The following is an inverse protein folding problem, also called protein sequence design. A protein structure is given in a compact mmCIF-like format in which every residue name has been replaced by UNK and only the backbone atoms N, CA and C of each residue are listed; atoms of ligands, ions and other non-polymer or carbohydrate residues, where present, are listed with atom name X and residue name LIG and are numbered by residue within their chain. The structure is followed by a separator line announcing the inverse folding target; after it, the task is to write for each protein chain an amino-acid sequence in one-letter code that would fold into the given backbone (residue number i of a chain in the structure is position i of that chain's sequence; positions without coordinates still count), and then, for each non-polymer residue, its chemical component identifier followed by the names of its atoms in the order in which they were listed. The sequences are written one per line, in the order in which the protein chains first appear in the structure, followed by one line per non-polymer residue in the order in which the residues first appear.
data_IF_302823914102
#
_entry.id   IF_302823914102
#
_cell.length_a   1.000
_cell.length_b   1.000
_cell.length_c   1.000
_cell.angle_alpha   90.00
_cell.angle_beta   90.00
_cell.angle_gamma   90.00
#
_symmetry.space_group_name_H-M   'P 1'
#
loop_
_entity.id
_entity.type
_entity.pdbx_description
1 polymer ?
#
# COMPACT_ATOMS: atom_id res chain seq x y z
N UNK A 1 -8.98 -3.70 -7.26
CA UNK A 1 -9.68 -1.93 -6.96
C UNK A 1 -9.97 -1.66 -8.05
N UNK A 2 -11.69 -0.75 -7.55
CA UNK A 2 -11.68 -0.36 -9.01
C UNK A 2 -11.40 1.11 -8.98
N UNK A 3 -10.97 1.72 -8.46
CA UNK A 3 -9.91 3.15 -8.10
C UNK A 3 -8.47 2.74 -7.59
N UNK A 4 -7.67 3.57 -8.23
CA UNK A 4 -6.40 3.71 -7.57
C UNK A 4 -5.91 4.51 -6.32
N UNK A 5 -4.93 4.57 -5.31
CA UNK A 5 -4.63 4.70 -3.79
C UNK A 5 -4.51 6.23 -4.10
N UNK A 6 -4.37 6.81 -4.89
CA UNK A 6 -4.13 8.60 -5.32
C UNK A 6 -5.76 8.97 -4.96
N UNK A 7 -6.29 8.23 -6.32
CA UNK A 7 -7.83 9.11 -6.89
C UNK A 7 -8.67 8.50 -5.49
N UNK A 8 -8.33 7.38 -4.99
CA UNK A 8 -9.65 7.45 -3.62
C UNK A 8 -8.79 8.12 -2.46
N UNK A 9 -7.84 8.95 -2.39
CA UNK A 9 -7.86 9.85 -1.38
C UNK A 9 -8.04 11.06 -1.60
N UNK A 10 -8.11 11.21 -2.75
CA UNK A 10 -8.57 12.54 -3.53
C UNK A 10 -10.19 12.54 -3.39
N UNK A 11 -11.21 11.61 -3.53
CA UNK A 11 -12.35 11.30 -3.19
C UNK A 11 -12.75 11.12 -1.72
N UNK A 12 -12.00 10.89 -0.99
CA UNK A 12 -12.64 10.87 0.43
C UNK A 12 -11.94 12.04 0.85
N UNK A 13 -11.27 12.83 0.26
CA UNK A 13 -10.44 14.21 1.07
C UNK A 13 -8.91 14.21 1.44
N UNK A 14 -8.33 15.07 0.72
CA UNK A 14 -7.30 14.92 1.14
C UNK A 14 -6.65 15.55 3.22
N UNK A 15 -7.69 16.03 3.04
CA UNK A 15 -7.54 16.83 4.87
C UNK A 15 -7.68 16.05 5.43
N UNK A 16 -9.12 14.98 5.29
CA UNK A 16 -9.18 13.51 5.93
C UNK A 16 -8.08 12.44 5.90
N UNK A 17 -7.42 11.97 4.67
CA UNK A 17 -5.91 11.34 4.29
C UNK A 17 -5.66 11.68 5.35
N UNK A 18 -4.87 13.34 5.75
CA UNK A 18 -3.60 13.64 6.23
C UNK A 18 -4.35 13.27 7.66
N UNK A 19 -4.84 13.57 8.10
CA UNK A 19 -5.74 13.53 9.36
C UNK A 19 -5.45 12.15 10.14
N UNK A 20 -6.17 11.06 9.22
CA UNK A 20 -6.00 9.66 9.32
C UNK A 20 -4.34 9.02 9.26
N UNK A 21 -3.29 10.02 8.39
CA UNK A 21 -2.12 9.43 8.09
C UNK A 21 -1.42 9.67 8.99
N UNK A 22 -1.96 11.34 9.89
CA UNK A 22 -1.00 11.71 11.08
C UNK A 22 -0.95 10.43 12.10
N UNK A 23 -2.23 10.05 12.91
CA UNK A 23 -2.84 9.46 13.27
C UNK A 23 -1.94 7.81 13.37
N UNK A 24 -1.95 7.11 12.52
CA UNK A 24 -1.12 6.23 11.99
C UNK A 24 0.09 6.65 12.22
N UNK A 25 0.56 7.24 11.28
CA UNK A 25 2.01 7.68 11.48
C UNK A 25 2.66 8.13 13.09
N UNK A 26 2.26 8.11 13.84
CA UNK A 26 2.13 8.59 15.10
C UNK A 26 1.93 6.88 15.84
N UNK A 27 0.79 6.24 15.46
CA UNK A 27 1.20 5.07 16.01
C UNK A 27 2.09 3.53 15.52
N UNK A 28 2.33 4.21 14.21
CA UNK A 28 3.63 2.94 14.06
C UNK A 28 5.19 3.63 13.82
N UNK A 29 5.51 4.59 14.24
CA UNK A 29 6.53 5.42 14.26
C UNK A 29 6.71 5.79 12.94
N UNK A 30 6.10 6.34 11.90
CA UNK A 30 6.43 6.87 10.71
C UNK A 30 5.49 8.39 10.31
N UNK A 31 6.50 8.46 9.55
CA UNK A 31 5.90 10.05 8.87
C UNK A 31 4.74 10.26 7.67
N UNK A 32 4.26 11.44 7.94
CA UNK A 32 3.39 11.84 6.52
C UNK A 32 3.78 12.08 5.44
N UNK A 33 3.70 11.66 4.25
CA UNK A 33 4.53 12.15 3.64
C UNK A 33 4.18 13.96 3.12
N UNK A 34 5.04 14.65 2.92
CA UNK A 34 5.58 16.18 2.58
C UNK A 34 4.15 16.65 1.79
N UNK A 35 4.27 15.98 0.76
CA UNK A 35 3.57 15.97 -0.40
C UNK A 35 2.06 16.07 -0.14
N UNK A 36 1.14 15.26 0.76
CA UNK A 36 -0.40 15.35 0.96
C UNK A 36 -0.04 16.40 1.95
N UNK A 37 1.03 17.08 2.59
CA UNK A 37 0.57 18.06 3.94
C UNK A 37 0.63 19.44 3.02
N UNK A 38 1.41 19.19 1.87
CA UNK A 38 1.25 20.63 1.25
C UNK A 38 0.39 21.00 -0.06
N UNK A 39 -0.78 19.50 -0.08
CA UNK A 39 -1.29 19.37 -0.86
C UNK A 39 -3.00 20.32 -0.33
N UNK A 40 -2.86 19.69 1.59
CA UNK A 40 -3.97 20.42 2.04
C UNK A 40 -3.49 21.71 2.55
N UNK A 41 -2.41 22.41 2.39
CA UNK A 41 -2.17 23.93 2.72
C UNK A 41 -1.97 24.76 1.97
N UNK A 42 -2.29 24.34 0.66
CA UNK A 42 -2.71 25.13 -0.80
C UNK A 42 -4.16 24.72 -0.70
N UNK A 43 -5.00 24.50 -0.02
CA UNK A 43 -6.44 23.76 -0.15
C UNK A 43 -6.95 23.10 -1.37
N UNK A 44 -6.26 22.24 -1.83
CA UNK A 44 -6.21 21.50 -3.00
C UNK A 44 -6.63 20.16 -2.04
N UNK A 45 -8.33 19.90 -1.80
CA UNK A 45 -8.38 18.83 -0.75
C UNK A 45 -9.22 17.70 -2.01
N UNK A 46 -8.78 17.74 -2.60
CA UNK A 46 -9.69 16.45 -3.99
C UNK A 46 -11.04 17.23 -4.72
N UNK A 47 -11.96 15.97 -4.77
CA UNK A 47 -13.09 16.20 -5.38
C UNK A 47 -13.48 17.16 -4.68
N UNK A 48 -13.86 17.26 -3.43
CA UNK A 48 -14.53 18.20 -2.91
C UNK A 48 -14.40 19.97 -3.22
N UNK A 49 -13.16 20.40 -3.66
CA UNK A 49 -12.36 21.46 -3.89
C UNK A 49 -12.58 21.86 -5.17
N UNK A 50 -12.82 20.18 -6.17
CA UNK A 50 -12.29 20.53 -7.37
C UNK A 50 -10.68 20.15 -7.73
N UNK A 51 -9.93 20.17 -7.04
CA UNK A 51 -8.52 20.00 -7.41
C UNK A 51 -7.75 19.41 -6.19
N UNK A 52 -7.17 18.44 -6.17
CA UNK A 52 -6.02 17.30 -5.57
C UNK A 52 -5.03 17.02 -5.76
N UNK A 53 -4.28 15.68 -6.01
CA UNK A 53 -3.47 15.06 -6.76
C UNK A 53 -4.43 15.19 -8.30
N UNK A 54 -5.54 14.87 -8.71
CA UNK A 54 -5.89 15.33 -9.47
C UNK A 54 -6.96 16.23 -9.12
N UNK A 55 -7.26 16.90 -10.57
CA UNK A 55 -7.82 18.00 -11.27
C UNK A 55 -8.90 17.19 -11.36
N UNK A 56 -10.52 17.67 -10.65
CA UNK A 56 -11.97 17.21 -11.07
C UNK A 56 -12.99 17.79 -11.54
N UNK A 57 -13.46 17.47 -12.42
CA UNK A 57 -14.51 18.00 -13.52
C UNK A 57 -15.89 17.21 -13.33
N UNK A 58 -16.94 17.81 -12.90
CA UNK A 58 -17.71 16.92 -13.17
C UNK A 58 -18.34 16.00 -12.05
N UNK A 59 -17.57 15.79 -11.05
CA UNK A 59 -17.36 14.44 -10.22
C UNK A 59 -16.37 13.40 -10.94
N UNK A 60 -15.78 13.60 -11.99
CA UNK A 60 -14.49 12.65 -12.31
C UNK A 60 -13.21 13.12 -12.65
N UNK A 61 -12.34 12.66 -11.83
CA UNK A 61 -11.05 12.76 -12.42
C UNK A 61 -10.49 12.93 -13.81
N UNK A 62 -9.75 14.36 -13.57
CA UNK A 62 -9.30 14.21 -15.59
C UNK A 62 -7.39 14.23 -15.01
N UNK A 63 -7.41 12.57 -15.66
CA UNK A 63 -6.02 11.98 -15.34
C UNK A 63 -5.59 13.02 -16.74
N UNK A 64 -3.70 13.37 -16.64
CA UNK A 64 -3.25 13.34 -17.21
C UNK A 64 -3.12 13.03 -18.61
N UNK A 65 -2.90 13.26 -19.71
CA UNK A 65 -2.53 12.23 -21.31
C UNK A 65 -1.57 11.38 -20.57
N UNK A 66 -1.19 10.03 -21.19
CA UNK A 66 -0.42 9.37 -20.37
C UNK A 66 1.08 10.14 -21.17
N UNK A 67 1.92 10.22 -20.56
CA UNK A 67 3.23 10.72 -20.12
C UNK A 67 3.86 9.79 -19.79
N UNK A 68 4.90 9.40 -21.19
CA UNK A 68 5.94 8.37 -21.00
C UNK A 68 6.96 8.77 -19.98
N UNK A 69 6.30 8.95 -18.42
CA UNK A 69 7.70 8.55 -17.36
C UNK A 69 7.81 7.16 -17.05
N UNK A 70 9.15 6.80 -17.36
CA UNK A 70 9.53 5.67 -17.16
C UNK A 70 9.25 5.37 -15.53
N UNK A 71 8.75 3.92 -15.91
CA UNK A 71 7.79 3.68 -14.39
C UNK A 71 9.63 2.51 -13.62
N UNK A 72 9.57 3.35 -12.26
CA UNK A 72 10.78 2.67 -11.30
C UNK A 72 10.49 0.88 -11.71
N UNK A 73 11.61 0.41 -12.18
CA UNK A 73 11.47 -1.27 -12.46
C UNK A 73 11.15 -1.83 -10.63
N UNK A 74 11.40 -1.23 -9.73
CA UNK A 74 11.10 -1.60 -8.25
C UNK A 74 9.66 -1.12 -7.90
N UNK A 75 9.10 -0.30 -8.82
CA UNK A 75 7.44 -0.16 -7.63
C UNK A 75 6.74 -0.91 -7.52
N UNK A 76 6.20 -1.45 -8.49
CA UNK A 76 5.20 -2.40 -7.95
C UNK A 76 6.00 -3.31 -7.01
N UNK A 77 7.07 -3.66 -6.85
CA UNK A 77 8.09 -4.22 -5.17
C UNK A 77 7.57 -3.48 -3.85
N UNK A 78 7.69 -2.49 -4.32
CA UNK A 78 7.31 -1.12 -3.31
C UNK A 78 6.25 -0.80 -2.77
N UNK A 79 5.33 -1.47 -3.90
CA UNK A 79 3.83 -0.87 -3.37
C UNK A 79 3.11 -2.12 -2.83
N UNK A 80 3.59 -3.49 -3.35
CA UNK A 80 3.23 -4.79 -2.91
C UNK A 80 3.74 -5.62 -1.65
N UNK A 81 4.98 -5.57 -2.07
CA UNK A 81 5.69 -6.07 -0.55
C UNK A 81 5.80 -6.07 0.33
N UNK A 82 5.81 -4.84 1.26
CA UNK A 82 5.06 -3.93 2.28
C UNK A 82 3.83 -4.36 2.69
N UNK A 83 2.66 -4.66 1.81
CA UNK A 83 1.39 -5.64 2.19
C UNK A 83 1.31 -6.58 2.32
N UNK A 84 2.38 -7.75 1.94
CA UNK A 84 2.42 -9.21 2.36
C UNK A 84 3.10 -9.25 3.31
N UNK A 85 4.42 -8.42 3.70
CA UNK A 85 4.98 -8.29 4.90
C UNK A 85 4.32 -7.98 6.19
N UNK A 86 3.34 -7.04 6.18
CA UNK A 86 1.86 -7.03 6.72
C UNK A 86 1.30 -8.28 7.46
N UNK A 87 0.69 -8.69 6.01
CA UNK A 87 -0.51 -9.48 6.50
C UNK A 87 0.85 -11.45 7.11
N UNK A 88 2.11 -10.96 6.93
CA UNK A 88 2.94 -11.81 7.70
C UNK A 88 3.16 -11.71 9.17
N UNK A 89 2.85 -10.11 9.67
CA UNK A 89 3.30 -10.07 10.97
C UNK A 89 1.70 -9.89 11.15
N UNK A 90 0.69 -9.74 10.66
CA UNK A 90 -0.62 -10.40 11.27
C UNK A 90 -0.93 -11.82 11.64
N UNK A 91 -0.39 -12.72 10.86
CA UNK A 91 -0.36 -14.04 11.14
C UNK A 91 1.06 -14.07 12.78
N UNK A 92 1.55 -13.58 12.52
CA UNK A 92 2.70 -14.02 13.60
C UNK A 92 1.88 -13.11 15.21
N UNK A 93 1.35 -12.20 15.07
CA UNK A 93 1.03 -11.54 16.18
C UNK A 93 -0.21 -11.82 16.64
N UNK A 94 -0.78 -13.06 15.93
CA UNK A 94 -2.62 -14.17 16.10
C UNK A 94 -3.42 -13.00 15.75
N UNK A 95 -3.24 -11.93 15.32
CA UNK A 95 -4.76 -10.97 14.58
C UNK A 95 -5.20 -12.14 14.00
N UNK A 96 -4.90 -13.80 13.44
CA UNK A 96 -5.35 -14.26 12.37
C UNK A 96 -4.69 -15.25 12.14
N UNK A 97 -5.29 -16.62 12.15
CA UNK A 97 -4.40 -17.82 13.13
C UNK A 97 -4.49 -18.83 11.75
N UNK A 98 -5.41 -18.01 10.95
CA UNK A 98 -5.10 -19.03 9.63
C UNK A 98 -5.01 -18.53 8.12
N UNK A 99 -4.29 -18.97 7.46
CA UNK A 99 -3.26 -18.89 6.15
C UNK A 99 -4.48 -18.01 5.10
N UNK A 100 -5.42 -19.40 4.84
CA UNK A 100 -6.35 -18.88 3.78
C UNK A 100 -7.44 -17.97 4.21
N UNK A 101 -8.12 -18.14 5.50
CA UNK A 101 -8.94 -16.99 6.08
C UNK A 101 -8.00 -15.51 5.95
N UNK A 102 -6.81 -15.96 6.13
CA UNK A 102 -5.91 -14.08 5.68
C UNK A 102 -6.16 -13.48 4.26
N UNK A 103 -6.14 -14.71 3.79
CA UNK A 103 -5.94 -14.56 2.10
C UNK A 103 -6.93 -14.39 1.41
N UNK A 104 -7.94 -14.90 1.92
CA UNK A 104 -9.41 -14.77 1.76
C UNK A 104 -10.18 -13.05 2.17
N UNK A 105 -9.59 -13.04 3.55
CA UNK A 105 -10.03 -11.55 4.17
C UNK A 105 -9.61 -10.53 3.23
N UNK A 106 -8.42 -10.70 3.00
CA UNK A 106 -7.49 -9.87 1.84
C UNK A 106 -8.11 -9.11 0.82
N UNK A 107 -8.63 -10.28 -0.19
CA UNK A 107 -9.03 -10.14 -0.91
C UNK A 107 -10.77 -9.24 -1.39
N UNK A 108 -11.12 -9.67 0.15
CA UNK A 108 -12.44 -9.04 0.17
C UNK A 108 -12.68 -7.84 0.54
N UNK A 109 -11.95 -7.48 1.74
CA UNK A 109 -11.69 -6.79 1.95
C UNK A 109 -11.11 -4.92 1.48
N UNK A 110 -10.01 -5.50 0.86
CA UNK A 110 -8.92 -4.30 0.10
C UNK A 110 -9.01 -4.84 -1.56
N UNK A 111 -9.90 -5.83 -2.18
CA UNK A 111 -9.76 -6.26 -3.57
C UNK A 111 -8.10 -6.52 -3.65
N UNK A 112 -7.43 -7.19 -2.99
CA UNK A 112 -6.30 -8.21 -3.68
C UNK A 112 -6.75 -9.21 -4.79
N UNK A 113 -5.53 -8.80 -5.84
CA UNK A 113 -6.27 -9.91 -7.21
C UNK A 113 -6.69 -10.97 -7.00
N UNK A 114 -7.76 -11.53 -6.95
CA UNK A 114 -8.26 -12.91 -6.42
C UNK A 114 -7.69 -14.16 -7.49
N UNK A 115 -7.39 -14.00 -8.47
CA UNK A 115 -6.63 -14.77 -9.75
C UNK A 115 -5.22 -15.15 -9.17
N UNK A 116 -4.38 -14.60 -7.89
CA UNK A 116 -3.31 -14.81 -7.49
C UNK A 116 -3.63 -15.30 -6.06
N UNK A 117 -4.44 -15.84 -5.27
CA UNK A 117 -5.22 -16.85 -4.42
C UNK A 117 -5.17 -15.68 -2.98
N UNK A 118 -4.55 -14.53 -2.96
CA UNK A 118 -4.31 -13.70 -1.83
C UNK A 118 -3.02 -13.24 -1.35
N UNK A 119 -2.48 -12.41 -0.80
CA UNK A 119 -1.21 -12.25 -0.50
C UNK A 119 -0.23 -13.13 -0.14
N UNK A 120 -0.10 -14.28 0.77
CA UNK A 120 0.30 -15.52 1.12
C UNK A 120 0.86 -16.06 -0.06
N UNK A 121 -0.50 -16.66 -0.61
CA UNK A 121 -0.43 -17.34 -1.64
C UNK A 121 0.59 -16.80 -3.30
N UNK A 122 0.72 -15.70 -2.72
CA UNK A 122 1.30 -14.53 -4.26
C UNK A 122 2.53 -14.60 -3.86
N UNK A 123 3.28 -14.92 -2.13
CA UNK A 123 4.15 -15.00 -2.02
C UNK A 123 5.04 -16.23 -2.13
N UNK A 124 4.21 -17.44 -1.86
CA UNK A 124 4.72 -18.59 -2.01
C UNK A 124 4.67 -18.68 -3.44
N UNK A 125 3.53 -18.49 -4.60
CA UNK A 125 3.91 -18.45 -5.67
C UNK A 125 4.80 -18.05 -6.45
N UNK A 126 5.54 -16.66 -5.85
CA UNK A 126 6.67 -15.92 -5.95
C UNK A 126 8.07 -16.29 -5.71
N UNK A 127 8.20 -17.44 -4.43
CA UNK A 127 8.98 -18.05 -3.98
C UNK A 127 9.48 -16.63 -2.31
N UNK A 128 9.44 -17.37 -1.89
CA UNK A 128 9.52 -17.13 -0.37
C UNK A 128 10.72 -16.26 0.38
N UNK A 129 11.67 -17.01 -0.40
CA UNK A 129 13.17 -16.51 -0.14
C UNK A 129 13.41 -15.23 -1.26
N UNK A 130 12.52 -14.94 -2.30
CA UNK A 130 12.92 -13.89 -3.44
C UNK A 130 12.16 -13.36 -2.52
N UNK A 131 11.03 -13.10 -2.33
CA UNK A 131 10.43 -11.99 -1.32
C UNK A 131 10.99 -11.62 -0.59
N UNK A 132 11.61 -12.28 0.79
CA UNK A 132 12.38 -11.47 1.82
C UNK A 132 13.63 -10.87 1.37
N UNK A 133 14.53 -11.72 0.12
CA UNK A 133 15.79 -10.98 -0.22
C UNK A 133 15.44 -9.72 -0.51
N UNK A 134 14.46 -9.25 -1.34
CA UNK A 134 13.62 -8.63 -2.29
C UNK A 134 13.28 -7.18 -1.43
N UNK A 135 12.27 -7.81 0.06
CA UNK A 135 12.39 -6.44 1.22
C UNK A 135 13.97 -6.26 1.80
N UNK A 136 14.54 -6.89 1.88
CA UNK A 136 15.75 -6.90 2.41
C UNK A 136 16.99 -5.53 1.40
N UNK A 137 16.31 -5.58 0.24
CA UNK A 137 17.44 -4.63 -0.42
C UNK A 137 16.49 -3.36 -0.80
N UNK A 138 14.86 -3.87 -0.96
CA UNK A 138 14.31 -2.36 -0.56
C UNK A 138 14.71 -1.84 0.98
N UNK A 139 14.67 -2.17 1.78
CA UNK A 139 15.14 -2.28 2.85
C UNK A 139 16.70 -1.33 3.24
N UNK A 140 17.31 -1.90 2.72
CA UNK A 140 18.86 -0.88 2.58
C UNK A 140 18.60 0.45 1.48
N UNK A 141 17.87 0.29 0.37
CA UNK A 141 17.42 1.57 -0.40
C UNK A 141 16.86 2.43 0.49
N UNK A 142 15.51 1.84 0.85
CA UNK A 142 14.66 3.13 0.93
C UNK A 142 13.95 2.77 2.37
N UNK A 143 14.93 2.47 3.35
CA UNK A 143 14.45 2.10 4.65
C UNK A 143 13.53 1.03 5.01
N UNK A 144 13.92 1.21 6.47
CA UNK A 144 12.88 0.10 7.83
C UNK A 144 11.73 -0.06 7.59
N UNK A 145 10.73 0.94 6.41
CA UNK A 145 9.68 -0.19 6.19
C UNK A 145 9.13 -1.60 5.51
N UNK A 146 10.81 -1.28 5.23
CA UNK A 146 10.83 -2.85 4.27
C UNK A 146 11.29 -3.82 5.36
N UNK A 147 11.36 -3.84 6.15
CA UNK A 147 12.23 -4.68 6.95
C UNK A 147 11.47 -5.99 6.58
N UNK A 148 12.04 -7.32 6.39
CA UNK A 148 11.42 -8.05 6.18
C UNK A 148 11.11 -8.69 8.14
N UNK A 149 9.50 -9.06 8.44
CA UNK A 149 9.23 -9.68 9.60
C UNK A 149 9.91 -10.85 9.79
N UNK A 150 10.12 -11.19 11.40
CA UNK A 150 10.58 -12.45 11.66
C UNK A 150 9.72 -13.39 11.11
N UNK A 151 8.39 -13.15 10.79
CA UNK A 151 7.07 -14.47 10.57
C UNK A 151 7.74 -15.16 9.30
N UNK A 152 8.28 -14.55 8.57
CA UNK A 152 8.63 -15.37 6.95
C UNK A 152 9.31 -16.76 7.08
N UNK A 153 10.34 -17.02 8.32
CA UNK A 153 10.72 -18.09 8.42
C UNK A 153 9.47 -19.36 8.50
N UNK A 154 7.96 -18.71 9.06
CA UNK A 154 7.21 -19.82 9.07
C UNK A 154 6.38 -20.21 8.01
N UNK A 155 6.39 -19.22 7.13
CA UNK A 155 5.43 -19.38 5.92
C UNK A 155 6.59 -19.83 4.93
N UNK A 156 7.98 -20.20 4.70
CA UNK A 156 8.67 -21.07 4.20
C UNK A 156 8.75 -22.20 4.70
N UNK A 157 8.30 -22.59 5.31
CA UNK A 157 8.56 -24.39 6.10
C UNK A 157 6.66 -24.98 6.45
N UNK A 158 5.81 -23.70 5.77
CA UNK A 158 4.09 -24.26 5.71
C UNK A 158 3.97 -24.98 3.96
#
# INVERSE_FOLDING_TARGET
MPVGPIELADIVGLDVALHVGSVLAEAFGRRVPELLARQVEQKKLGRKSGEGFYVWRDGKAVHPPDRNAAIPPDLEDRLILPMLNEAVAALREGVIEDVDLLDAGAIFATGFAPFRGGPLQYAKARGVGEVTKRLEELAQRYGERFRPDVGWSRIESS
#
